data_IF_732475914323
#
_entry.id   IF_732475914323
#
_cell.length_a   1.000
_cell.length_b   1.000
_cell.length_c   1.000
_cell.angle_alpha   90.00
_cell.angle_beta   90.00
_cell.angle_gamma   90.00
#
_symmetry.space_group_name_H-M   'P 1'
#
loop_
_entity.id
_entity.type
_entity.pdbx_description
1 polymer ?
#
# COMPACT_ATOMS: atom_id res chain seq x y z
N UNK A 1 -8.05 14.75 -2.57
CA UNK A 1 -6.59 14.76 -1.32
C UNK A 1 -7.08 15.71 -0.97
N UNK A 2 -7.30 15.95 0.43
CA UNK A 2 -8.02 17.24 0.93
C UNK A 2 -6.46 17.31 2.00
N UNK A 3 -5.47 16.43 2.42
CA UNK A 3 -4.61 16.53 3.30
C UNK A 3 -3.53 17.21 2.63
N UNK A 4 -2.65 18.15 2.99
CA UNK A 4 -1.90 19.08 2.61
C UNK A 4 -0.40 18.21 2.06
N UNK A 5 -0.35 17.19 1.96
CA UNK A 5 0.99 15.89 1.72
C UNK A 5 0.34 15.30 0.77
N UNK A 6 -0.71 14.99 1.09
CA UNK A 6 -1.20 14.22 0.05
C UNK A 6 -1.23 14.63 -1.37
N UNK A 7 -0.12 15.05 -2.19
CA UNK A 7 0.17 15.65 -4.06
C UNK A 7 1.05 14.28 -4.21
N UNK A 8 1.04 14.22 -5.64
CA UNK A 8 1.64 13.62 -6.49
C UNK A 8 2.62 14.96 -7.46
N UNK A 9 3.47 15.02 -7.39
CA UNK A 9 4.39 16.67 -7.83
C UNK A 9 5.61 15.93 -8.19
N UNK A 10 5.68 16.56 -9.52
CA UNK A 10 7.31 16.24 -10.47
C UNK A 10 7.28 14.87 -11.24
N UNK A 11 6.34 14.13 -10.71
CA UNK A 11 6.05 12.55 -11.30
C UNK A 11 6.15 11.42 -10.24
N UNK A 12 6.60 11.89 -9.06
CA UNK A 12 6.76 11.60 -7.95
C UNK A 12 5.95 11.59 -7.26
N UNK A 13 5.95 10.15 -6.06
CA UNK A 13 4.61 10.34 -4.85
C UNK A 13 3.54 9.48 -4.97
N UNK A 14 3.28 8.97 -6.18
CA UNK A 14 1.70 8.10 -6.65
C UNK A 14 1.78 6.63 -5.56
N UNK A 15 0.39 6.15 -5.61
CA UNK A 15 0.31 4.80 -4.74
C UNK A 15 1.21 3.56 -5.36
N UNK A 16 1.52 3.36 -6.67
CA UNK A 16 2.00 2.44 -6.96
C UNK A 16 3.51 2.19 -7.51
N UNK A 17 4.31 3.54 -6.92
CA UNK A 17 6.02 3.16 -6.53
C UNK A 17 5.88 2.80 -4.96
N UNK A 18 4.96 3.18 -4.15
CA UNK A 18 4.95 2.95 -2.76
C UNK A 18 4.63 1.21 -2.81
N UNK A 19 3.52 0.99 -3.41
CA UNK A 19 3.00 -0.46 -3.33
C UNK A 19 4.16 -1.58 -3.92
N UNK A 20 4.59 -1.11 -5.18
CA UNK A 20 5.61 -1.93 -5.38
C UNK A 20 7.04 -1.81 -4.89
N UNK A 21 7.57 -0.61 -4.34
CA UNK A 21 8.60 -0.44 -3.11
C UNK A 21 8.24 -2.09 -1.76
N UNK A 22 7.07 -1.87 -1.19
CA UNK A 22 7.03 -2.28 -0.26
C UNK A 22 7.02 -3.98 -0.27
N UNK A 23 6.31 -4.79 -1.72
CA UNK A 23 6.22 -5.40 -2.40
C UNK A 23 7.39 -6.40 -2.56
N UNK A 24 8.32 -5.59 -3.39
CA UNK A 24 10.03 -5.79 -3.53
C UNK A 24 10.90 -6.02 -1.92
N UNK A 25 10.19 -5.69 -1.22
CA UNK A 25 10.51 -5.71 0.45
C UNK A 25 9.99 -6.86 1.26
N UNK A 26 9.21 -7.51 0.59
CA UNK A 26 8.54 -8.92 1.03
C UNK A 26 7.32 -8.49 2.05
N UNK A 27 6.86 -6.97 2.45
CA UNK A 27 5.40 -6.48 2.80
C UNK A 27 4.15 -7.54 1.77
N UNK A 28 3.72 -7.78 2.76
CA UNK A 28 1.68 -7.99 2.02
C UNK A 28 1.74 -6.95 2.14
N UNK A 29 0.69 -6.26 0.87
CA UNK A 29 -0.32 -5.46 0.44
C UNK A 29 -1.42 -5.76 0.11
N UNK A 30 -2.21 -5.02 0.54
CA UNK A 30 -3.78 -5.45 0.61
C UNK A 30 -4.65 -4.84 -0.44
N UNK A 31 -5.56 -5.88 -1.51
CA UNK A 31 -5.69 -4.78 -2.84
C UNK A 31 -6.58 -3.63 -2.35
N UNK A 32 -7.63 -3.71 -1.75
CA UNK A 32 -8.26 -3.22 -1.32
C UNK A 32 -8.55 -2.33 0.22
N UNK A 33 -9.37 -1.23 0.90
CA UNK A 33 -9.03 -1.62 2.08
C UNK A 33 -9.85 -2.29 2.78
N UNK A 34 -10.78 -2.82 2.29
CA UNK A 34 -11.39 -3.96 2.89
C UNK A 34 -10.94 -5.19 3.02
N UNK A 35 -10.05 -5.63 2.37
CA UNK A 35 -8.80 -6.79 2.17
C UNK A 35 -8.05 -6.77 3.73
N UNK A 36 -7.53 -5.72 4.29
CA UNK A 36 -7.14 -5.24 5.41
C UNK A 36 -6.89 -6.62 6.22
N UNK A 37 -7.87 -6.82 6.79
CA UNK A 37 -7.98 -8.12 7.83
C UNK A 37 -7.86 -9.38 7.24
N UNK A 38 -8.38 -9.76 6.19
CA UNK A 38 -8.02 -11.15 5.15
C UNK A 38 -6.94 -11.41 5.53
N UNK A 39 -6.25 -10.01 4.52
CA UNK A 39 -4.53 -10.01 4.33
C UNK A 39 -3.52 -10.22 5.44
N UNK A 40 -4.13 -9.63 6.57
CA UNK A 40 -3.46 -9.64 7.81
C UNK A 40 -3.23 -11.34 8.45
N UNK A 41 -4.74 -11.80 8.49
CA UNK A 41 -4.55 -13.32 8.60
C UNK A 41 -3.80 -14.34 7.84
N UNK A 42 -3.88 -14.27 6.77
CA UNK A 42 -2.97 -14.81 5.77
C UNK A 42 -1.50 -14.67 5.90
N UNK A 43 -1.13 -13.59 6.35
CA UNK A 43 0.24 -13.26 6.84
C UNK A 43 0.42 -13.87 8.03
N UNK A 44 -0.44 -13.82 8.64
CA UNK A 44 -0.28 -15.03 10.26
C UNK A 44 -0.27 -16.06 10.11
N UNK A 45 -0.59 -16.86 8.53
CA UNK A 45 -0.79 -18.16 8.80
C UNK A 45 -2.17 -18.42 9.21
N UNK A 46 -3.11 -18.18 9.56
CA UNK A 46 -4.88 -18.12 9.92
C UNK A 46 -5.72 -18.84 8.66
#
# INVERSE_FOLDING_TARGET
MGHAGAIISGGKGRAEDKVEAMQAAGIHIADSPAALGTTLAKALGA
#
